data_IF_012846404230
#
_entry.id   IF_012846404230
#
_cell.length_a   1.000
_cell.length_b   1.000
_cell.length_c   1.000
_cell.angle_alpha   90.00
_cell.angle_beta   90.00
_cell.angle_gamma   90.00
#
_symmetry.space_group_name_H-M   'P 1'
#
loop_
_entity.id
_entity.type
_entity.pdbx_description
1 polymer ?
#
# COMPACT_ATOMS: atom_id res chain seq x y z
N UNK A 1 -21.58 -23.07 12.42
CA UNK A 1 -20.93 -23.21 11.41
C UNK A 1 -21.50 -23.17 9.89
N UNK A 2 -22.19 -23.21 9.54
CA UNK A 2 -23.18 -23.10 8.06
C UNK A 2 -23.57 -21.39 7.85
N UNK A 3 -23.59 -20.70 9.06
CA UNK A 3 -24.17 -19.29 8.76
C UNK A 3 -22.64 -18.92 8.49
N UNK A 4 -21.52 -18.81 9.54
CA UNK A 4 -20.43 -18.51 9.46
C UNK A 4 -19.72 -18.68 8.57
N UNK A 5 -19.51 -19.94 7.62
CA UNK A 5 -19.16 -20.00 6.14
C UNK A 5 -20.11 -19.51 5.60
N UNK A 6 -21.32 -19.09 5.69
CA UNK A 6 -22.17 -18.35 4.67
C UNK A 6 -21.24 -16.96 4.68
N UNK A 7 -21.17 -16.57 5.59
CA UNK A 7 -20.81 -15.22 5.64
C UNK A 7 -19.18 -14.79 4.92
N UNK A 8 -18.61 -15.86 5.42
CA UNK A 8 -17.39 -15.90 4.72
C UNK A 8 -17.34 -15.69 2.88
N UNK A 9 -18.40 -17.00 2.70
CA UNK A 9 -18.75 -17.37 1.20
C UNK A 9 -19.00 -15.97 0.83
N UNK A 10 -20.13 -14.89 1.40
CA UNK A 10 -20.59 -13.52 0.87
C UNK A 10 -19.38 -12.47 1.07
N UNK A 11 -18.77 -12.57 1.74
CA UNK A 11 -17.35 -11.62 1.53
C UNK A 11 -16.29 -12.06 0.64
N UNK A 12 -15.95 -13.37 0.75
CA UNK A 12 -15.06 -13.99 -0.66
C UNK A 12 -15.71 -13.43 -1.88
N UNK A 13 -17.20 -14.23 -1.88
CA UNK A 13 -17.59 -13.31 -2.91
C UNK A 13 -17.95 -11.55 -3.59
N UNK A 14 -18.55 -10.81 -2.13
CA UNK A 14 -18.13 -9.38 -2.88
C UNK A 14 -16.68 -9.02 -3.01
N UNK A 15 -15.94 -9.34 -2.33
CA UNK A 15 -14.64 -9.04 -3.09
C UNK A 15 -14.00 -10.00 -3.91
N UNK A 16 -14.69 -10.55 -4.72
CA UNK A 16 -14.31 -11.63 -5.88
C UNK A 16 -13.26 -10.75 -6.70
N UNK A 17 -13.11 -9.82 -7.28
CA UNK A 17 -12.34 -8.42 -7.96
C UNK A 17 -11.02 -8.88 -7.29
N UNK A 18 -11.05 -8.68 -6.04
CA UNK A 18 -9.97 -7.62 -5.19
C UNK A 18 -8.83 -9.38 -4.91
N UNK A 19 -9.48 -10.34 -4.81
CA UNK A 19 -9.10 -11.54 -4.34
C UNK A 19 -8.68 -12.03 -5.83
N UNK A 20 -9.53 -12.04 -6.95
CA UNK A 20 -9.23 -12.86 -8.28
C UNK A 20 -7.64 -12.08 -8.57
N UNK A 21 -7.73 -10.34 -8.50
CA UNK A 21 -6.75 -9.55 -9.10
C UNK A 21 -5.31 -9.84 -7.68
N UNK A 22 -5.62 -10.44 -6.76
CA UNK A 22 -4.36 -10.85 -5.47
C UNK A 22 -3.94 -11.89 -6.34
N UNK A 23 -4.55 -13.29 -6.41
CA UNK A 23 -4.24 -14.36 -7.14
C UNK A 23 -3.33 -13.87 -8.65
N UNK A 24 -3.82 -13.18 -9.50
CA UNK A 24 -3.46 -13.18 -10.67
C UNK A 24 -2.15 -12.66 -10.70
N UNK A 25 -2.02 -11.68 -9.31
CA UNK A 25 -0.82 -10.39 -9.16
C UNK A 25 0.20 -11.13 -8.61
N UNK A 26 0.01 -12.02 -7.60
CA UNK A 26 0.74 -13.19 -6.87
C UNK A 26 1.61 -14.06 -7.91
N UNK A 27 1.05 -14.43 -9.23
CA UNK A 27 1.03 -15.44 -10.74
C UNK A 27 2.31 -14.63 -11.16
N UNK A 28 2.25 -13.28 -11.18
CA UNK A 28 3.17 -12.33 -12.32
C UNK A 28 4.52 -11.97 -11.42
N UNK A 29 5.86 -12.81 -11.47
CA UNK A 29 6.51 -12.54 -11.62
C UNK A 29 7.39 -11.12 -11.35
N UNK A 30 6.91 -9.79 -12.85
CA UNK A 30 7.43 -8.81 -12.58
C UNK A 30 7.39 -7.62 -11.87
N UNK A 31 5.88 -8.02 -10.94
CA UNK A 31 5.92 -7.20 -9.62
C UNK A 31 6.39 -7.04 -8.80
N UNK A 32 7.21 -8.30 -8.52
CA UNK A 32 8.31 -8.50 -7.07
C UNK A 32 9.73 -8.10 -7.49
N UNK A 33 10.09 -7.09 -7.60
CA UNK A 33 11.47 -6.58 -8.17
C UNK A 33 12.10 -6.79 -6.43
N UNK A 34 12.35 -7.77 -6.22
CA UNK A 34 13.54 -8.60 -5.15
C UNK A 34 13.06 -10.07 -4.45
N UNK A 35 14.12 -10.80 -4.90
CA UNK A 35 13.75 -12.11 -4.31
C UNK A 35 13.98 -11.90 -2.92
N UNK A 36 14.15 -10.90 -1.95
CA UNK A 36 14.39 -10.87 -0.66
C UNK A 36 12.57 -10.39 -0.32
N UNK A 37 11.95 -9.82 -1.19
CA UNK A 37 10.74 -9.59 -0.43
C UNK A 37 9.65 -10.53 -0.64
N UNK A 38 9.87 -11.36 -1.78
CA UNK A 38 9.58 -13.02 -1.73
C UNK A 38 9.57 -13.46 -0.01
N UNK A 39 10.90 -13.68 -0.26
CA UNK A 39 11.15 -14.46 1.23
C UNK A 39 10.51 -13.55 2.36
N UNK A 40 10.80 -13.02 2.83
CA UNK A 40 10.20 -11.78 3.79
C UNK A 40 8.51 -12.27 3.97
N UNK A 41 8.03 -12.60 2.99
CA UNK A 41 6.58 -12.49 2.53
C UNK A 41 5.91 -14.23 3.36
N UNK A 42 6.90 -14.60 2.22
CA UNK A 42 6.86 -16.23 3.07
C UNK A 42 6.65 -16.42 4.41
N UNK A 43 7.77 -15.72 5.00
CA UNK A 43 7.99 -15.50 6.54
C UNK A 43 6.89 -15.03 7.48
N UNK A 44 6.45 -14.05 6.90
CA UNK A 44 5.16 -13.54 7.42
C UNK A 44 4.21 -14.51 7.69
N UNK A 45 3.96 -15.05 6.56
CA UNK A 45 2.70 -15.64 6.59
C UNK A 45 3.42 -17.47 7.20
N UNK A 46 4.12 -17.84 7.53
CA UNK A 46 4.39 -18.37 8.29
C UNK A 46 4.61 -18.11 10.04
N UNK A 47 4.98 -17.20 9.97
CA UNK A 47 4.93 -16.51 11.32
C UNK A 47 3.21 -16.30 11.67
N UNK A 48 1.96 -16.24 10.72
CA UNK A 48 0.91 -16.18 11.19
C UNK A 48 0.33 -17.24 11.33
N UNK A 49 0.40 -18.41 10.67
CA UNK A 49 0.06 -19.68 10.57
C UNK A 49 0.67 -20.60 12.23
N UNK A 50 1.99 -20.11 12.26
CA UNK A 50 2.29 -20.62 13.67
C UNK A 50 1.58 -19.96 15.00
N UNK A 51 1.32 -18.59 14.72
CA UNK A 51 0.70 -18.02 15.82
C UNK A 51 -0.98 -18.15 16.09
N UNK A 52 -1.37 -18.54 14.61
CA UNK A 52 -2.83 -19.32 15.06
C UNK A 52 -2.80 -20.77 15.48
N UNK A 53 -1.69 -21.50 14.96
CA UNK A 53 -1.35 -22.61 15.48
C UNK A 53 -1.16 -23.00 17.08
N UNK A 54 -0.29 -22.04 17.60
CA UNK A 54 -0.11 -21.59 18.75
C UNK A 54 -1.26 -21.10 19.93
N UNK A 55 -1.66 -19.92 19.14
CA UNK A 55 -3.23 -19.90 20.31
C UNK A 55 -3.98 -20.64 19.79
N UNK A 56 -4.61 -21.52 19.17
CA UNK A 56 -5.05 -22.88 19.12
C UNK A 56 -5.33 -23.61 20.17
N UNK A 57 -3.76 -23.94 20.39
CA UNK A 57 -2.91 -25.19 21.38
C UNK A 57 -3.62 -24.08 22.72
N UNK A 58 -3.07 -23.09 22.83
CA UNK A 58 -3.26 -22.26 24.30
C UNK A 58 -4.54 -22.54 24.74
N UNK A 59 -5.86 -21.76 23.14
CA UNK A 59 -7.04 -22.18 24.01
C UNK A 59 -7.74 -23.94 23.94
N UNK A 60 -6.92 -24.78 23.80
CA UNK A 60 -7.23 -25.89 23.90
C UNK A 60 -8.29 -26.34 22.90
N UNK A 61 -8.24 -25.94 21.41
CA UNK A 61 -9.39 -25.98 20.49
C UNK A 61 -8.86 -27.23 19.80
N UNK A 62 -10.60 -28.03 19.64
CA UNK A 62 -9.93 -29.11 18.52
C UNK A 62 -9.65 -29.38 17.58
N UNK A 63 -8.72 -30.15 16.99
CA UNK A 63 -7.93 -29.85 15.64
C UNK A 63 -8.70 -29.47 14.56
N UNK A 64 -9.61 -29.61 14.27
CA UNK A 64 -10.83 -29.24 12.88
C UNK A 64 -11.15 -28.33 12.72
N UNK A 65 -10.86 -27.37 14.16
CA UNK A 65 -11.35 -26.13 14.36
C UNK A 65 -10.00 -25.20 14.41
N UNK A 66 -8.81 -25.81 14.80
CA UNK A 66 -7.50 -25.11 14.39
C UNK A 66 -7.24 -25.19 13.01
N UNK A 67 -7.96 -26.46 11.98
CA UNK A 67 -7.67 -26.68 11.03
C UNK A 67 -8.44 -25.71 10.49
N UNK A 68 -9.72 -25.07 10.55
CA UNK A 68 -10.70 -24.08 10.01
C UNK A 68 -10.01 -23.35 10.54
N UNK A 69 -9.18 -22.44 11.55
CA UNK A 69 -8.49 -21.17 11.65
C UNK A 69 -7.44 -21.02 10.66
N UNK A 70 -6.49 -22.04 10.51
CA UNK A 70 -5.17 -21.89 10.00
C UNK A 70 -5.97 -21.61 8.71
N UNK A 71 -6.56 -22.50 7.95
CA UNK A 71 -7.54 -22.61 6.12
C UNK A 71 -7.65 -20.77 6.14
N UNK A 72 -8.25 -20.26 7.12
CA UNK A 72 -8.92 -18.96 7.03
C UNK A 72 -7.63 -18.17 7.05
N UNK A 73 -6.76 -18.24 7.73
CA UNK A 73 -5.50 -17.54 8.04
C UNK A 73 -4.68 -17.52 7.21
N UNK A 74 -4.64 -18.64 6.05
CA UNK A 74 -3.81 -18.51 5.08
C UNK A 74 -4.87 -17.58 4.12
N UNK A 75 -5.98 -17.60 3.95
CA UNK A 75 -6.78 -16.78 2.68
C UNK A 75 -7.05 -15.11 3.56
N UNK A 76 -6.10 -14.84 4.76
CA UNK A 76 -6.04 -13.77 5.12
C UNK A 76 -4.91 -13.40 4.70
N UNK A 77 -3.88 -14.01 5.05
CA UNK A 77 -2.63 -13.89 5.06
C UNK A 77 -2.17 -13.21 3.60
N UNK A 78 -2.86 -14.26 2.55
CA UNK A 78 -2.90 -13.76 0.92
C UNK A 78 -3.04 -12.99 0.61
N UNK A 79 -4.07 -11.86 0.80
CA UNK A 79 -4.95 -10.63 0.98
C UNK A 79 -4.07 -9.74 1.82
N UNK A 80 -3.40 -9.70 2.90
CA UNK A 80 -3.08 -8.79 3.30
C UNK A 80 -1.41 -8.61 2.52
N UNK A 81 -1.04 -9.28 2.01
CA UNK A 81 0.48 -9.38 1.55
C UNK A 81 0.29 -8.62 0.19
N UNK A 82 -0.81 -9.33 -0.42
CA UNK A 82 -1.49 -8.53 -1.76
C UNK A 82 -1.65 -6.84 -1.38
N UNK A 83 -2.15 -6.17 -0.40
CA UNK A 83 -2.24 -4.99 -0.23
C UNK A 83 -1.14 -4.43 0.24
N UNK A 84 -0.02 -5.37 1.36
CA UNK A 84 1.25 -4.61 1.72
C UNK A 84 2.43 -4.72 0.17
N UNK A 85 1.89 -5.16 -0.64
CA UNK A 85 2.90 -5.33 -1.87
C UNK A 85 2.42 -3.98 -2.61
N UNK A 86 0.95 -3.91 -3.17
CA UNK A 86 0.40 -2.48 -3.45
C UNK A 86 1.00 -1.82 -2.89
N UNK A 87 0.74 -1.17 -1.46
CA UNK A 87 0.97 -0.36 -0.48
C UNK A 87 2.93 0.43 -0.98
N UNK A 88 3.82 -0.74 -1.25
CA UNK A 88 5.07 -0.88 -1.38
C UNK A 88 5.49 -0.09 -2.56
N UNK A 89 4.53 -1.01 -3.52
CA UNK A 89 4.74 -0.24 -5.20
C UNK A 89 4.48 0.89 -5.17
N UNK A 90 3.04 1.68 -4.58
CA UNK A 90 2.93 2.91 -4.55
C UNK A 90 3.74 3.82 -3.67
N UNK A 91 4.43 3.49 -2.76
CA UNK A 91 5.56 3.94 -2.12
C UNK A 91 6.65 4.48 -3.06
N UNK A 92 7.28 3.14 -3.84
CA UNK A 92 8.44 3.81 -4.73
C UNK A 92 7.89 4.18 -6.16
N UNK A 93 6.80 4.31 -6.34
CA UNK A 93 6.08 4.84 -7.51
C UNK A 93 6.24 6.68 -6.97
N UNK A 94 5.57 6.96 -5.95
CA UNK A 94 5.65 7.96 -5.43
C UNK A 94 7.02 8.76 -5.60
N UNK A 95 8.38 7.97 -4.63
CA UNK A 95 9.17 8.61 -4.29
C UNK A 95 10.19 8.83 -5.55
N UNK A 96 9.87 7.86 -7.24
CA UNK A 96 10.29 8.33 -8.38
C UNK A 96 9.59 8.82 -8.79
N UNK A 97 8.66 9.27 -8.97
CA UNK A 97 8.05 10.73 -9.23
C UNK A 97 8.53 11.71 -8.69
N UNK A 98 8.38 11.75 -7.24
CA UNK A 98 9.25 12.96 -6.14
C UNK A 98 10.45 13.41 -6.66
N UNK A 99 11.29 12.34 -7.03
CA UNK A 99 12.90 12.27 -7.39
C UNK A 99 12.80 12.89 -9.06
N UNK A 100 12.24 12.58 -9.86
CA UNK A 100 11.91 12.91 -10.90
C UNK A 100 11.50 14.28 -11.38
N UNK A 101 10.58 14.92 -10.82
CA UNK A 101 10.32 16.48 -10.21
C UNK A 101 11.34 17.05 -10.04
N UNK A 102 11.97 16.78 -9.07
CA UNK A 102 12.71 17.58 -8.00
C UNK A 102 14.45 17.29 -9.52
N UNK A 103 14.82 16.34 -9.78
CA UNK A 103 15.60 16.46 -10.51
C UNK A 103 15.55 17.45 -11.93
N UNK A 104 14.56 17.09 -12.51
CA UNK A 104 13.75 17.99 -13.49
C UNK A 104 13.65 19.85 -13.56
N UNK A 105 12.80 20.01 -12.46
CA UNK A 105 13.26 21.05 -11.95
C UNK A 105 14.21 21.72 -11.74
N UNK A 106 15.60 21.12 -11.56
CA UNK A 106 17.21 21.61 -10.97
C UNK A 106 18.02 21.58 -12.57
N UNK A 107 17.43 20.66 -13.26
CA UNK A 107 18.03 20.73 -14.47
C UNK A 107 17.37 21.46 -15.46
N UNK A 108 16.25 22.09 -15.25
CA UNK A 108 15.52 23.01 -16.39
C UNK A 108 16.34 25.03 -15.62
N UNK A 109 16.43 24.71 -14.91
CA UNK A 109 17.19 25.99 -14.36
C UNK A 109 18.21 26.12 -14.78
N UNK A 110 19.49 25.25 -15.32
CA UNK A 110 20.20 25.56 -15.98
C UNK A 110 20.42 25.80 -17.40
N UNK A 111 18.87 24.56 -18.41
CA UNK A 111 19.27 24.40 -19.64
C UNK A 111 18.28 25.61 -20.45
N UNK A 112 17.12 25.67 -19.18
CA UNK A 112 15.88 27.23 -19.79
C UNK A 112 15.39 26.20 -21.02
N UNK A 113 14.96 25.71 -21.53
CA UNK A 113 14.66 24.55 -22.75
C UNK A 113 14.24 22.87 -21.96
N UNK A 114 12.91 22.87 -22.02
CA UNK A 114 12.30 21.35 -22.06
C UNK A 114 12.67 20.18 -22.63
N UNK A 115 13.08 20.12 -23.84
CA UNK A 115 13.80 19.10 -24.65
C UNK A 115 15.41 18.58 -24.23
N UNK A 116 15.78 19.27 -24.28
CA UNK A 116 17.49 19.33 -23.89
C UNK A 116 17.62 18.71 -22.49
N UNK A 117 16.30 19.40 -21.34
CA UNK A 117 16.68 19.49 -19.87
C UNK A 117 16.09 17.23 -19.70
N UNK A 118 15.16 17.22 -21.10
CA UNK A 118 14.57 15.80 -20.18
C UNK A 118 15.82 14.61 -20.90
N UNK A 119 15.96 15.07 -22.25
CA UNK A 119 17.55 14.57 -22.99
C UNK A 119 18.16 14.44 -21.94
N UNK A 120 18.92 15.01 -21.43
CA UNK A 120 20.05 14.88 -19.99
C UNK A 120 19.38 14.35 -19.18
N UNK A 121 18.23 14.21 -18.93
CA UNK A 121 17.72 13.40 -17.77
C UNK A 121 17.42 12.30 -17.62
N UNK A 122 17.27 11.77 -19.08
CA UNK A 122 17.57 10.44 -19.33
C UNK A 122 18.84 9.60 -19.42
N UNK A 123 19.51 10.75 -19.91
CA UNK A 123 21.35 10.46 -20.09
C UNK A 123 21.84 10.20 -18.57
N UNK A 124 21.56 10.56 -17.68
CA UNK A 124 22.27 10.85 -16.28
C UNK A 124 21.80 9.79 -15.36
N UNK A 125 20.31 9.05 -15.49
CA UNK A 125 19.03 8.71 -14.57
C UNK A 125 18.00 7.93 -15.35
N UNK A 126 19.10 6.55 -15.92
CA UNK A 126 18.33 5.61 -16.45
C UNK A 126 16.87 4.78 -15.90
N UNK A 127 17.08 5.28 -14.31
CA UNK A 127 15.17 4.91 -13.95
C UNK A 127 14.35 5.71 -14.55
N UNK A 128 14.95 7.36 -15.01
CA UNK A 128 13.97 8.31 -15.51
C UNK A 128 13.17 7.97 -16.86
N UNK A 129 14.01 7.22 -17.60
CA UNK A 129 13.90 7.07 -19.13
C UNK A 129 12.22 6.71 -19.24
N UNK A 130 11.76 5.92 -18.27
CA UNK A 130 10.32 5.01 -18.73
C UNK A 130 9.35 6.93 -18.56
N UNK A 131 10.04 7.72 -18.19
CA UNK A 131 9.41 9.03 -17.88
C UNK A 131 9.34 9.84 -18.81
N UNK A 132 10.50 10.02 -19.26
CA UNK A 132 11.29 11.07 -20.47
C UNK A 132 10.73 10.21 -21.70
N UNK A 133 10.57 9.28 -21.81
CA UNK A 133 9.95 8.32 -23.50
C UNK A 133 8.49 8.72 -23.31
N UNK A 134 7.63 8.43 -22.14
CA UNK A 134 6.27 9.02 -22.13
C UNK A 134 6.13 10.60 -22.73
N UNK A 135 7.15 11.58 -22.05
CA UNK A 135 6.94 13.15 -22.62
C UNK A 135 7.58 13.30 -24.03
N UNK A 136 8.76 12.65 -24.27
CA UNK A 136 9.22 12.90 -25.60
C UNK A 136 7.98 12.28 -26.53
N UNK A 137 7.58 11.38 -26.78
CA UNK A 137 6.94 10.47 -27.38
C UNK A 137 5.57 11.14 -27.83
N UNK A 138 4.58 11.66 -26.67
CA UNK A 138 3.49 12.88 -26.63
C UNK A 138 4.10 14.23 -27.36
N UNK A 139 5.49 15.29 -27.03
CA UNK A 139 5.53 16.08 -27.45
C UNK A 139 6.03 15.92 -29.07
N UNK A 140 6.51 14.80 -29.30
CA UNK A 140 6.84 14.12 -30.90
C UNK A 140 5.75 13.91 -31.98
N UNK A 141 4.43 13.59 -30.92
CA UNK A 141 3.54 13.87 -32.12
C UNK A 141 2.07 14.71 -31.78
N UNK A 142 2.69 15.61 -31.37
CA UNK A 142 2.77 17.24 -31.33
C UNK A 142 2.04 17.84 -30.41
N UNK A 143 1.47 17.40 -29.09
CA UNK A 143 1.35 17.56 -27.88
C UNK A 143 1.81 18.52 -27.27
N UNK A 144 0.98 19.07 -26.73
CA UNK A 144 1.51 20.60 -25.93
C UNK A 144 2.29 19.53 -24.65
N UNK A 145 3.34 20.34 -23.95
CA UNK A 145 4.44 20.37 -22.74
C UNK A 145 3.19 19.86 -21.57
N UNK A 146 2.41 20.87 -21.32
CA UNK A 146 1.34 20.22 -20.29
C UNK A 146 1.04 18.98 -20.82
N UNK A 147 -0.11 18.93 -21.80
CA UNK A 147 -0.28 17.24 -21.62
C UNK A 147 0.41 16.29 -21.86
N UNK A 148 1.57 16.45 -22.29
CA UNK A 148 2.86 15.22 -22.35
C UNK A 148 3.15 14.80 -20.79
N UNK A 149 3.42 15.56 -19.50
CA UNK A 149 2.95 15.80 -18.61
C UNK A 149 2.49 14.94 -17.92
N UNK A 150 0.98 15.79 -17.77
CA UNK A 150 -0.24 15.09 -17.60
C UNK A 150 -0.23 13.25 -17.77
N UNK A 151 0.25 13.22 -19.09
CA UNK A 151 0.31 11.48 -19.21
C UNK A 151 1.16 10.42 -18.54
N UNK A 152 2.34 10.94 -17.53
CA UNK A 152 2.87 10.63 -16.82
C UNK A 152 2.40 10.81 -15.21
N UNK A 153 1.61 12.02 -15.32
CA UNK A 153 0.66 11.76 -13.64
C UNK A 153 -0.07 13.31 -14.04
N UNK A 154 -1.12 13.00 -13.53
CA UNK A 154 -2.13 14.07 -12.87
C UNK A 154 -2.07 14.93 -12.39
N UNK A 155 -1.04 14.79 -11.62
CA UNK A 155 -1.27 15.67 -9.94
C UNK A 155 -0.78 16.60 -10.45
N UNK A 156 -1.43 17.61 -9.56
CA UNK A 156 -1.26 19.02 -10.27
C UNK A 156 0.24 19.43 -9.93
N UNK A 157 1.30 19.42 -9.17
CA UNK A 157 2.68 19.57 -9.68
C UNK A 157 3.14 19.16 -11.18
N UNK A 158 2.90 17.79 -11.26
CA UNK A 158 3.44 17.53 -12.44
C UNK A 158 3.15 18.26 -13.78
N UNK A 159 1.75 18.93 -13.63
CA UNK A 159 0.90 19.91 -14.44
C UNK A 159 2.26 21.55 -14.10
N UNK A 160 2.22 21.62 -13.00
CA UNK A 160 2.57 23.10 -12.70
C UNK A 160 4.09 23.01 -13.18
N UNK A 161 5.16 21.78 -13.16
CA UNK A 161 6.12 22.23 -13.96
C UNK A 161 6.18 22.63 -15.15
N UNK A 162 5.80 21.38 -16.04
CA UNK A 162 5.29 21.98 -17.12
C UNK A 162 4.55 23.04 -17.52
N UNK A 163 3.76 23.63 -16.64
CA UNK A 163 3.45 25.27 -16.76
C UNK A 163 4.64 26.04 -16.93
N UNK A 164 5.80 26.12 -16.09
CA UNK A 164 6.60 27.00 -15.69
C UNK A 164 7.59 26.87 -16.58
N UNK A 165 7.80 25.44 -17.16
CA UNK A 165 8.54 25.52 -18.41
C UNK A 165 8.20 25.88 -19.62
N UNK A 166 6.95 25.71 -19.66
CA UNK A 166 6.06 26.44 -21.32
C UNK A 166 6.49 27.81 -20.90
N UNK A 167 6.10 28.31 -20.02
CA UNK A 167 5.55 29.81 -19.82
C UNK A 167 7.23 30.88 -20.16
N UNK A 168 8.49 30.28 -19.21
CA UNK A 168 9.84 30.44 -19.38
C UNK A 168 10.20 30.18 -20.96
N UNK A 169 9.60 29.61 -21.77
CA UNK A 169 10.50 28.54 -23.12
C UNK A 169 9.80 29.89 -23.88
N UNK A 170 8.05 30.36 -23.53
CA UNK A 170 7.33 31.26 -24.77
C UNK A 170 7.87 33.11 -24.41
N UNK A 171 8.06 33.23 -22.55
CA UNK A 171 8.25 34.74 -22.20
C UNK A 171 9.47 35.60 -21.44
N UNK A 172 10.40 33.77 -22.05
CA UNK A 172 11.36 33.98 -21.21
C UNK A 172 11.66 33.75 -19.82
N UNK A 173 13.14 33.88 -19.05
CA UNK A 173 13.52 33.75 -17.73
C UNK A 173 13.21 34.50 -16.88
N UNK A 174 12.67 35.61 -17.11
CA UNK A 174 12.35 36.51 -16.48
C UNK A 174 10.91 35.97 -14.88
N UNK A 175 12.03 35.62 -13.96
CA UNK A 175 10.99 35.13 -12.34
C UNK A 175 11.15 33.47 -12.31
N UNK A 176 12.03 32.96 -13.86
CA UNK A 176 12.12 31.60 -14.06
C UNK A 176 12.82 31.21 -12.47
N UNK A 177 13.76 31.94 -11.44
CA UNK A 177 14.59 31.07 -10.33
C UNK A 177 13.42 30.91 -9.22
N UNK A 178 12.76 32.30 -8.86
CA UNK A 178 11.61 32.20 -8.45
C UNK A 178 10.37 31.23 -8.27
N UNK A 179 10.05 31.11 -9.32
CA UNK A 179 9.16 30.26 -9.89
C UNK A 179 9.16 28.60 -9.40
N UNK A 180 10.51 28.60 -9.81
CA UNK A 180 11.00 26.86 -9.63
C UNK A 180 11.32 26.61 -8.42
N UNK A 181 12.11 27.62 -7.58
CA UNK A 181 11.85 27.54 -5.99
C UNK A 181 11.01 27.56 -5.12
N UNK A 182 9.80 28.36 -5.85
CA UNK A 182 8.62 28.14 -4.90
C UNK A 182 7.65 26.95 -5.45
N UNK A 183 8.22 26.52 -6.63
CA UNK A 183 7.52 24.77 -6.97
C UNK A 183 8.56 23.46 -6.43
N UNK A 184 10.00 23.42 -6.01
CA UNK A 184 10.44 22.79 -5.15
C UNK A 184 9.99 22.99 -3.69
N UNK A 185 9.98 23.94 -2.96
CA UNK A 185 9.10 24.50 -1.67
C UNK A 185 7.89 23.94 -1.65
N UNK A 186 6.87 23.75 -3.11
CA UNK A 186 5.67 22.96 -2.96
C UNK A 186 5.84 21.26 -3.00
N UNK A 187 7.11 20.91 -3.57
CA UNK A 187 7.31 19.54 -3.75
C UNK A 187 7.65 19.46 -2.68
N UNK A 188 8.72 19.59 -1.91
CA UNK A 188 9.22 19.13 -0.52
C UNK A 188 7.62 19.20 0.42
N UNK A 189 7.27 20.25 0.70
CA UNK A 189 5.95 20.21 1.49
C UNK A 189 4.95 18.82 0.84
N UNK A 190 4.73 18.56 -0.04
CA UNK A 190 3.89 17.59 -0.87
C UNK A 190 4.78 15.86 -0.21
N UNK A 191 5.97 15.99 -0.50
CA UNK A 191 6.42 15.03 0.06
C UNK A 191 6.08 14.39 1.77
N UNK A 192 6.58 15.89 2.27
CA UNK A 192 6.57 15.64 4.10
C UNK A 192 5.05 15.46 4.67
N UNK A 193 4.28 15.98 3.96
CA UNK A 193 3.05 15.85 4.28
C UNK A 193 2.34 14.11 3.49
N UNK A 194 2.55 14.17 2.46
CA UNK A 194 2.36 12.36 1.97
C UNK A 194 2.59 11.51 3.36
N UNK A 195 4.31 11.26 3.17
CA UNK A 195 4.71 11.06 4.41
C UNK A 195 4.59 11.10 5.89
N UNK A 196 3.71 12.47 6.21
CA UNK A 196 3.63 12.56 7.60
C UNK A 196 2.30 11.38 7.75
N UNK A 197 1.05 11.54 6.69
CA UNK A 197 0.13 11.30 6.23
C UNK A 197 0.07 9.70 6.76
N UNK A 198 1.05 8.96 5.84
CA UNK A 198 1.64 7.06 5.67
C UNK A 198 1.84 6.93 7.43
N UNK A 199 2.63 8.67 7.66
CA UNK A 199 3.16 7.44 9.42
C UNK A 199 2.07 7.55 10.77
N UNK A 200 1.28 8.35 9.96
CA UNK A 200 -0.23 8.37 11.25
C UNK A 200 -1.10 6.98 10.80
N UNK A 201 -1.52 6.54 9.80
CA UNK A 201 -1.83 5.62 9.44
C UNK A 201 -1.06 4.08 9.59
N UNK A 202 -0.02 4.48 9.91
CA UNK A 202 0.83 3.12 10.44
C UNK A 202 0.86 3.44 12.16
N UNK A 203 1.08 4.37 12.30
CA UNK A 203 0.58 4.77 14.03
C UNK A 203 -0.85 4.45 14.28
N UNK A 204 -1.91 4.63 13.64
CA UNK A 204 -3.15 3.28 13.84
C UNK A 204 -3.12 2.24 13.67
N UNK A 205 -2.39 1.96 12.94
CA UNK A 205 -2.52 0.32 12.66
C UNK A 205 -1.46 -0.49 14.14
N UNK A 206 -0.40 0.17 14.77
CA UNK A 206 0.35 -0.29 15.96
C UNK A 206 -0.51 -0.43 16.53
N UNK A 207 -1.89 0.87 17.03
CA UNK A 207 -2.74 1.03 18.22
C UNK A 207 -4.23 0.01 18.03
N UNK A 208 -4.33 -0.21 16.80
CA UNK A 208 -5.32 -1.44 16.51
C UNK A 208 -4.69 -3.13 16.93
N UNK A 209 -3.03 -3.24 16.09
CA UNK A 209 -2.44 -4.19 16.76
C UNK A 209 -2.45 -4.63 18.32
N UNK A 210 -2.02 -3.38 18.99
CA UNK A 210 -1.93 -3.49 20.36
C UNK A 210 -3.25 -4.13 20.75
N UNK A 211 -4.41 -3.56 20.66
CA UNK A 211 -5.76 -4.04 20.96
C UNK A 211 -6.15 -5.09 20.47
N UNK A 212 -5.93 -5.44 19.65
CA UNK A 212 -5.77 -7.03 19.57
C UNK A 212 -4.87 -8.05 20.36
N UNK A 213 -3.82 -7.89 20.62
CA UNK A 213 -2.88 -8.45 21.57
C UNK A 213 -3.69 -8.53 22.82
N UNK A 214 -4.37 -7.08 23.52
CA UNK A 214 -5.01 -7.28 24.50
C UNK A 214 -6.00 -7.84 24.90
N UNK A 215 -6.93 -7.61 23.83
CA UNK A 215 -7.74 -8.86 23.58
C UNK A 215 -7.76 -10.32 23.33
N UNK A 216 -7.64 -10.62 23.09
CA UNK A 216 -6.17 -11.87 22.89
C UNK A 216 -5.93 -12.24 24.58
N UNK A 217 -5.47 -11.40 25.14
CA UNK A 217 -4.54 -11.54 26.34
C UNK A 217 -5.96 -11.46 27.60
N UNK A 218 -6.79 -10.80 27.88
CA UNK A 218 -8.48 -10.70 27.88
C UNK A 218 -8.58 -12.25 28.02
N UNK A 219 -9.00 -12.56 26.87
CA UNK A 219 -9.55 -13.82 26.82
C UNK A 219 -9.13 -14.99 27.37
N UNK A 220 -7.52 -15.11 27.30
CA UNK A 220 -6.65 -15.68 27.72
C UNK A 220 -6.81 -15.79 29.62
N UNK A 221 -6.51 -15.12 30.46
CA UNK A 221 -7.05 -14.56 31.40
C UNK A 221 -8.44 -15.00 32.47
N UNK A 222 -9.65 -14.82 31.42
CA UNK A 222 -10.87 -15.15 31.49
C UNK A 222 -11.06 -16.40 31.64
N UNK A 223 -10.46 -17.23 30.50
CA UNK A 223 -10.51 -18.68 30.31
C UNK A 223 -9.62 -19.38 31.44
N UNK A 224 -8.41 -18.83 31.92
CA UNK A 224 -7.65 -19.13 33.37
C UNK A 224 -8.64 -19.31 34.56
N UNK A 225 -9.41 -18.21 34.78
CA UNK A 225 -10.38 -18.06 35.79
C UNK A 225 -11.48 -19.09 35.27
N UNK A 226 -12.36 -19.15 33.98
CA UNK A 226 -13.31 -20.21 34.26
C UNK A 226 -12.43 -21.73 34.26
N UNK A 227 -11.61 -22.36 34.12
CA UNK A 227 -11.29 -23.14 33.87
C UNK A 227 -10.71 -24.02 35.15
N UNK A 228 -10.52 -22.78 37.00
CA UNK A 228 -10.71 -23.28 37.65
C UNK A 228 -12.06 -23.78 38.37
N UNK A 229 -13.17 -23.52 37.47
CA UNK A 229 -14.95 -23.49 38.19
C UNK A 229 -15.45 -24.82 37.88
N UNK A 230 -14.77 -24.77 36.33
CA UNK A 230 -15.97 -25.91 35.40
C UNK A 230 -14.56 -26.92 34.26
N UNK A 231 -14.76 -27.84 34.52
CA UNK A 231 -14.74 -28.64 33.50
C UNK A 231 -14.57 -28.58 31.59
N UNK A 232 -14.02 -27.36 31.46
CA UNK A 232 -14.79 -26.33 30.53
C UNK A 232 -14.07 -27.03 28.82
N UNK A 233 -13.30 -27.79 28.88
CA UNK A 233 -12.16 -28.15 27.71
C UNK A 233 -13.31 -29.11 26.64
N UNK A 234 -14.29 -29.97 27.02
CA UNK A 234 -15.13 -30.36 26.17
C UNK A 234 -16.48 -29.74 25.61
N UNK A 235 -16.76 -29.18 26.13
CA UNK A 235 -17.88 -27.87 26.04
C UNK A 235 -17.91 -27.26 24.57
N UNK A 236 -18.69 -27.96 23.53
CA UNK A 236 -19.07 -27.42 21.98
C UNK A 236 -18.89 -25.98 22.43
N UNK A 237 -19.72 -25.55 23.28
CA UNK A 237 -20.43 -24.06 23.23
C UNK A 237 -19.10 -22.93 23.50
N UNK A 238 -18.01 -23.68 24.36
CA UNK A 238 -16.82 -22.52 24.64
C UNK A 238 -15.66 -22.99 23.24
N UNK A 239 -15.72 -24.12 22.17
CA UNK A 239 -14.84 -24.29 21.36
C UNK A 239 -15.46 -23.42 20.31
N UNK A 240 -16.80 -23.55 19.87
CA UNK A 240 -17.31 -22.29 18.85
C UNK A 240 -17.53 -21.04 19.11
N UNK A 241 -17.43 -20.56 20.56
CA UNK A 241 -17.12 -18.89 21.11
C UNK A 241 -16.03 -17.90 20.86
N UNK A 242 -14.86 -19.29 21.32
CA UNK A 242 -13.92 -19.21 21.11
C UNK A 242 -13.26 -18.81 20.06
N UNK A 243 -13.46 -19.72 19.19
CA UNK A 243 -13.39 -20.13 17.40
C UNK A 243 -14.11 -18.73 16.95
N UNK A 244 -14.81 -18.41 16.98
CA UNK A 244 -15.48 -17.32 16.24
C UNK A 244 -14.88 -15.58 16.77
N UNK A 245 -14.65 -15.79 18.10
CA UNK A 245 -13.86 -14.59 18.75
C UNK A 245 -12.38 -14.69 17.62
N UNK A 246 -11.46 -15.98 17.52
CA UNK A 246 -10.43 -15.36 17.26
C UNK A 246 -10.15 -15.19 15.02
N UNK A 247 -12.06 -15.43 14.75
CA UNK A 247 -12.19 -15.47 13.45
C UNK A 247 -12.56 -14.10 13.41
N UNK A 248 -12.76 -13.10 14.84
CA UNK A 248 -13.66 -11.85 14.44
C UNK A 248 -12.00 -11.34 14.80
N UNK A 249 -11.45 -11.59 15.15
CA UNK A 249 -10.07 -10.83 15.45
C UNK A 249 -9.26 -10.61 14.11
N UNK A 250 -9.07 -11.95 13.22
CA UNK A 250 -8.34 -12.04 12.29
C UNK A 250 -9.37 -11.26 11.13
N UNK A 251 -10.55 -11.04 11.21
CA UNK A 251 -11.51 -9.92 10.35
C UNK A 251 -10.64 -8.75 11.00
N UNK A 252 -10.63 -8.28 11.93
CA UNK A 252 -10.33 -6.97 12.07
C UNK A 252 -9.01 -6.64 11.45
N UNK A 253 -7.72 -8.15 11.58
CA UNK A 253 -6.78 -6.94 11.39
C UNK A 253 -6.39 -7.20 9.66
N UNK A 254 -7.71 -7.93 9.08
CA UNK A 254 -7.77 -7.47 7.85
C UNK A 254 -8.42 -6.43 7.44
N UNK A 255 -8.84 -6.02 8.28
CA UNK A 255 -9.97 -4.38 7.91
C UNK A 255 -8.64 -3.47 7.77
N UNK A 256 -7.88 -3.77 9.20
CA UNK A 256 -7.01 -2.56 9.89
C UNK A 256 -5.67 -2.39 8.41
N UNK A 257 -5.94 -3.91 7.31
CA UNK A 257 -4.51 -3.76 6.66
C UNK A 257 -5.62 -3.18 5.62
N UNK A 258 -6.79 -2.87 5.09
CA UNK A 258 -7.21 -2.34 4.18
C UNK A 258 -7.00 -0.83 4.34
N UNK A 259 -7.16 -0.29 5.34
CA UNK A 259 -6.69 1.28 5.70
C UNK A 259 -5.62 1.80 4.49
N UNK A 260 -4.08 0.54 4.83
CA UNK A 260 -3.36 1.01 3.79
C UNK A 260 -3.34 1.00 2.44
N UNK A 261 -4.66 0.91 1.95
CA UNK A 261 -4.98 1.18 0.31
C UNK A 261 -4.88 2.08 -0.50
N UNK A 262 -4.99 3.13 1.05
CA UNK A 262 -5.35 4.51 0.35
C UNK A 262 -4.00 4.91 -0.33
N UNK A 263 -4.04 5.97 -1.73
CA UNK A 263 -3.20 5.74 -2.62
C UNK A 263 -1.95 6.87 -2.23
N UNK A 264 -1.01 6.81 -2.48
CA UNK A 264 -0.02 7.50 -2.01
C UNK A 264 -0.21 9.50 -2.83
N UNK A 265 -0.68 9.05 -4.10
CA UNK A 265 -1.10 10.53 -4.56
C UNK A 265 -2.80 10.11 -4.17
N UNK A 266 -2.71 11.51 -3.83
CA UNK A 266 -4.46 11.88 -3.46
C UNK A 266 -5.23 12.17 -4.74
N UNK A 267 -6.20 11.62 -5.18
CA UNK A 267 -7.21 12.00 -6.66
C UNK A 267 -7.60 12.89 -5.98
N UNK A 268 -7.89 14.04 -5.15
CA UNK A 268 -8.20 15.12 -4.92
C UNK A 268 -7.42 16.23 -5.53
N UNK A 269 -5.68 16.08 -5.20
CA UNK A 269 -4.80 17.01 -6.48
C UNK A 269 -4.94 16.31 -7.63
N UNK A 270 -5.30 15.57 -8.23
CA UNK A 270 -5.34 14.98 -9.54
C UNK A 270 -6.10 16.09 -10.26
N UNK A 271 -5.63 16.63 -11.70
CA UNK A 271 -6.20 17.72 -12.93
C UNK A 271 -6.91 16.79 -13.58
N UNK A 272 -8.51 16.63 -13.56
CA UNK A 272 -9.14 15.83 -14.34
C UNK A 272 -8.69 16.38 -16.12
#
# INVERSE_FOLDING_TARGET
>A
MVILIGILLIYIYKNRSDFSQAIKRITKPHLYTGMDKMCTLYLMGAILLLLIIYLGTIFKLKATLILLLSGFALCCGVFQLHILCCYQNQKIAFESLYLFLSSNASFFRNWEKALPCLEHLASIEPEFHCYTEVILEAINSGESLIQAYKRVSPHYLVVTLAVIMEMAETYGNAGLDHALLSYEEDLDQWKVYTEKLNQELLGMRLKVLLLIVMSVGIAYLSIGMLRETVPINHSLFYQYTVTGFLIVILIVLMETMKGMKASWICEEECID
#
